data_IF_456399075752
#
_entry.id   IF_456399075752
#
_cell.length_a   1.000
_cell.length_b   1.000
_cell.length_c   1.000
_cell.angle_alpha   90.00
_cell.angle_beta   90.00
_cell.angle_gamma   90.00
#
_symmetry.space_group_name_H-M   'P 1'
#
loop_
_entity.id
_entity.type
_entity.pdbx_description
1 polymer ?
#
# COMPACT_ATOMS: atom_id res chain seq x y z
N UNK A 1 -2.26 12.85 -4.77
CA UNK A 1 -3.02 12.02 -4.30
C UNK A 1 -2.16 10.93 -3.96
N UNK A 2 -1.91 9.71 -5.48
CA UNK A 2 -0.95 8.54 -5.22
C UNK A 2 0.31 8.87 -4.92
N UNK A 3 0.74 9.92 -4.33
CA UNK A 3 1.88 10.42 -3.20
C UNK A 3 1.60 10.09 -1.97
N UNK A 4 0.47 10.91 -1.43
CA UNK A 4 -0.25 10.57 -0.25
C UNK A 4 -0.52 9.48 -0.01
N UNK A 5 -1.26 8.60 -0.92
CA UNK A 5 -1.81 7.34 -0.87
C UNK A 5 -0.05 6.52 -0.21
N UNK A 6 0.53 6.35 -1.09
CA UNK A 6 1.83 5.53 -0.87
C UNK A 6 2.50 6.20 0.57
N UNK A 7 2.35 7.25 0.64
CA UNK A 7 3.24 7.91 2.08
C UNK A 7 2.26 7.28 3.24
N UNK A 8 0.91 7.68 3.08
CA UNK A 8 -0.15 7.06 3.73
C UNK A 8 0.25 5.66 4.36
N UNK A 9 0.09 4.65 3.18
CA UNK A 9 0.43 3.34 3.50
C UNK A 9 1.68 2.32 4.08
N UNK A 10 2.88 3.68 4.00
CA UNK A 10 3.82 3.51 4.29
C UNK A 10 4.15 4.33 5.96
N UNK A 11 3.30 4.62 6.48
CA UNK A 11 2.93 4.98 7.75
C UNK A 11 4.24 6.37 7.78
N UNK A 12 4.59 6.55 6.89
CA UNK A 12 5.61 8.21 6.53
C UNK A 12 4.61 9.52 7.20
N UNK A 13 4.69 10.12 8.31
CA UNK A 13 4.41 10.82 8.48
C UNK A 13 5.10 12.40 7.85
N UNK A 14 6.17 12.34 6.84
CA UNK A 14 6.97 13.27 6.21
C UNK A 14 6.18 13.98 5.25
N UNK A 15 5.87 15.25 5.74
CA UNK A 15 4.99 16.14 4.68
C UNK A 15 6.17 16.94 3.51
N UNK A 16 6.93 16.00 3.06
CA UNK A 16 7.97 17.07 2.33
C UNK A 16 7.45 17.24 0.93
N UNK A 17 6.48 16.63 0.49
CA UNK A 17 6.06 16.91 -1.02
C UNK A 17 4.89 17.32 -0.93
N UNK A 18 4.07 17.59 1.00
CA UNK A 18 3.40 18.85 0.78
C UNK A 18 3.45 19.68 1.91
N UNK A 19 4.51 20.46 1.61
CA UNK A 19 4.73 21.99 2.94
C UNK A 19 3.27 22.58 3.70
N UNK A 20 2.86 22.98 2.50
CA UNK A 20 1.93 23.52 2.97
C UNK A 20 0.81 22.78 3.92
N UNK A 21 0.63 21.35 3.91
CA UNK A 21 -0.36 20.88 4.80
C UNK A 21 0.39 20.56 6.55
N UNK A 22 1.84 21.59 6.60
CA UNK A 22 2.09 21.44 8.02
C UNK A 22 1.58 22.90 8.90
N UNK A 23 1.31 23.63 7.77
CA UNK A 23 0.58 25.07 8.14
C UNK A 23 -0.63 25.38 8.37
N UNK A 24 -1.31 23.98 8.72
CA UNK A 24 -2.62 24.01 8.50
C UNK A 24 -2.79 23.07 10.41
N UNK A 25 -3.46 24.23 10.98
CA UNK A 25 -3.79 23.63 12.63
C UNK A 25 -5.43 23.36 12.68
N UNK A 26 -5.56 21.75 13.13
CA UNK A 26 -3.80 20.86 13.37
C UNK A 26 -3.98 20.14 12.03
N UNK A 27 -2.50 19.92 11.68
CA UNK A 27 -2.27 18.99 10.53
C UNK A 27 -2.98 18.03 10.32
N UNK A 28 -3.54 17.39 8.86
CA UNK A 28 -4.57 16.34 8.70
C UNK A 28 -3.56 14.96 8.86
N UNK A 29 -4.21 14.25 9.36
CA UNK A 29 -3.81 13.18 9.77
C UNK A 29 -3.54 12.04 8.88
N UNK A 30 -4.38 12.32 8.11
CA UNK A 30 -5.30 10.91 6.97
C UNK A 30 -5.01 12.11 5.55
N UNK A 31 -3.96 12.35 5.03
CA UNK A 31 -3.20 12.51 3.98
C UNK A 31 -4.08 12.80 2.81
N UNK A 32 -4.22 11.40 2.26
CA UNK A 32 -5.15 11.26 1.25
C UNK A 32 -6.63 12.00 1.15
N UNK A 33 -7.05 11.59 2.30
CA UNK A 33 -8.49 12.16 2.59
C UNK A 33 -8.84 13.93 2.44
N UNK A 34 -7.53 14.71 2.78
CA UNK A 34 -7.51 15.94 3.17
C UNK A 34 -6.93 16.50 1.41
N UNK A 35 -6.29 16.04 0.50
CA UNK A 35 -6.43 15.61 -0.38
C UNK A 35 -7.84 15.68 -1.05
N UNK A 36 -8.38 14.86 -1.07
CA UNK A 36 -9.82 14.83 -1.44
C UNK A 36 -10.74 15.73 -1.25
N UNK A 37 -10.73 16.05 0.37
CA UNK A 37 -11.49 17.53 0.45
C UNK A 37 -10.97 18.58 -0.56
N UNK A 38 -10.00 18.60 -0.74
CA UNK A 38 -9.20 20.05 -1.45
C UNK A 38 -9.69 19.86 -2.75
N UNK A 39 -10.03 18.77 -3.65
CA UNK A 39 -10.44 18.37 -4.78
C UNK A 39 -11.96 18.92 -4.46
N UNK A 40 -12.36 18.31 -3.51
CA UNK A 40 -14.28 18.27 -3.54
C UNK A 40 -14.18 20.47 -3.46
N UNK A 41 -13.41 20.69 -2.51
CA UNK A 41 -13.43 22.32 -2.58
C UNK A 41 -13.56 23.23 -3.79
N UNK A 42 -12.27 22.80 -4.75
CA UNK A 42 -12.25 23.11 -6.40
C UNK A 42 -13.51 22.97 -6.95
N UNK A 43 -13.88 22.32 -7.08
CA UNK A 43 -14.82 21.68 -8.18
C UNK A 43 -16.19 22.53 -7.30
N UNK A 44 -16.47 22.29 -5.94
CA UNK A 44 -17.34 23.31 -5.61
C UNK A 44 -17.44 24.47 -6.13
N UNK A 45 -16.34 25.13 -6.18
CA UNK A 45 -16.27 26.85 -5.75
C UNK A 45 -16.37 26.67 -7.67
N UNK A 46 -15.80 25.73 -8.56
CA UNK A 46 -15.99 25.63 -10.25
C UNK A 46 -17.68 26.06 -10.19
N UNK A 47 -18.40 25.14 -10.10
CA UNK A 47 -19.96 25.02 -9.76
C UNK A 47 -20.54 26.22 -9.09
N UNK A 48 -19.97 26.92 -8.10
CA UNK A 48 -20.41 28.48 -7.57
C UNK A 48 -20.22 29.07 -8.73
N UNK A 49 -19.31 29.26 -9.32
CA UNK A 49 -18.77 30.37 -10.72
C UNK A 49 -19.34 29.97 -11.89
N UNK A 50 -19.82 28.81 -11.83
CA UNK A 50 -20.96 28.34 -12.64
C UNK A 50 -20.21 28.01 -14.00
N UNK A 51 -18.92 27.65 -14.15
CA UNK A 51 -17.87 26.87 -14.74
C UNK A 51 -18.70 25.48 -15.42
N UNK A 52 -18.83 24.74 -14.68
CA UNK A 52 -19.69 23.71 -14.57
C UNK A 52 -21.15 23.45 -14.02
N UNK A 53 -21.70 22.53 -14.52
CA UNK A 53 -23.46 22.67 -14.15
C UNK A 53 -23.22 21.20 -12.82
N UNK A 54 -24.49 20.16 -13.09
CA UNK A 54 -24.92 19.90 -11.95
C UNK A 54 -24.80 18.08 -12.11
N UNK A 55 -24.39 18.10 -13.95
CA UNK A 55 -24.17 16.36 -14.14
C UNK A 55 -22.85 16.36 -14.52
N UNK A 56 -21.82 17.70 -14.72
CA UNK A 56 -20.41 17.55 -14.48
C UNK A 56 -20.09 17.24 -13.07
N UNK A 57 -20.62 18.25 -11.60
CA UNK A 57 -19.85 17.80 -10.81
C UNK A 57 -20.40 16.13 -10.38
N UNK A 58 -21.16 15.86 -10.87
CA UNK A 58 -21.92 14.43 -10.45
C UNK A 58 -20.31 13.46 -11.05
N UNK A 59 -20.16 13.65 -12.43
CA UNK A 59 -19.27 12.56 -12.94
C UNK A 59 -17.61 12.80 -12.10
N UNK A 60 -17.63 14.30 -11.53
CA UNK A 60 -15.98 14.15 -10.78
C UNK A 60 -16.34 14.05 -9.53
N UNK A 61 -17.75 13.77 -8.73
CA UNK A 61 -18.15 13.21 -7.43
C UNK A 61 -17.85 12.13 -7.58
N UNK A 62 -18.01 10.92 -8.57
CA UNK A 62 -17.80 9.78 -8.86
C UNK A 62 -16.43 9.55 -8.67
N UNK A 63 -15.53 9.80 -9.58
CA UNK A 63 -14.31 9.84 -10.05
C UNK A 63 -13.56 10.26 -8.03
N UNK A 64 -13.63 11.01 -7.68
CA UNK A 64 -13.13 11.87 -6.76
C UNK A 64 -13.46 10.36 -5.37
N UNK A 65 -15.14 9.92 -5.56
CA UNK A 65 -15.57 8.45 -4.14
C UNK A 65 -13.98 7.40 -4.87
N UNK A 66 -14.00 6.84 -6.16
CA UNK A 66 -13.41 6.32 -6.34
C UNK A 66 -11.69 6.01 -5.90
N UNK A 67 -11.35 6.83 -5.52
CA UNK A 67 -9.74 7.31 -5.18
C UNK A 67 -10.26 7.67 -3.68
N UNK A 68 -10.89 7.97 -2.77
CA UNK A 68 -11.43 7.31 -1.78
C UNK A 68 -11.65 5.58 -1.26
N UNK A 69 -12.76 5.00 -2.38
CA UNK A 69 -12.68 4.03 -2.00
C UNK A 69 -11.63 2.75 -2.38
N UNK A 70 -10.06 3.39 -3.44
CA UNK A 70 -9.35 2.76 -3.36
C UNK A 70 -8.14 2.68 -1.79
N UNK A 71 -8.36 3.75 -1.91
CA UNK A 71 -7.91 4.32 -0.31
C UNK A 71 -8.44 3.23 0.76
N UNK A 72 -9.01 3.41 0.80
CA UNK A 72 -9.65 2.48 1.99
C UNK A 72 -9.78 0.73 1.57
N UNK A 73 -10.00 0.50 0.12
CA UNK A 73 -9.33 -0.93 -0.34
C UNK A 73 -7.72 -1.55 0.42
N UNK A 74 -6.82 -0.06 0.56
CA UNK A 74 -5.14 -0.22 -0.08
C UNK A 74 -5.33 -0.41 2.19
N UNK A 75 -5.75 0.27 3.03
CA UNK A 75 -5.81 0.59 3.69
C UNK A 75 -6.77 -1.04 4.42
N UNK A 76 -7.85 -1.18 4.04
CA UNK A 76 -7.99 -2.87 4.49
C UNK A 76 -7.12 -3.97 3.97
N UNK A 77 -6.26 -3.89 3.08
CA UNK A 77 -5.31 -4.48 2.84
C UNK A 77 -4.45 -5.09 4.25
N UNK A 78 -4.02 -3.73 4.13
CA UNK A 78 -2.78 -3.41 5.17
C UNK A 78 -3.25 -3.91 7.01
N UNK A 79 -4.74 -3.35 7.00
CA UNK A 79 -5.16 -3.85 8.57
C UNK A 79 -5.55 -4.71 8.58
N UNK A 80 -5.72 -5.62 7.43
CA UNK A 80 -5.97 -7.19 7.69
C UNK A 80 -5.02 -8.28 7.73
N UNK A 81 -3.85 -7.69 8.21
CA UNK A 81 -2.46 -8.47 8.84
C UNK A 81 -3.07 -9.37 9.85
N UNK A 82 -1.90 -11.05 9.96
CA UNK A 82 -2.62 -11.94 10.62
C UNK A 82 -2.66 -11.34 12.00
N UNK A 83 -3.34 -11.82 12.98
CA UNK A 83 -3.15 -11.01 14.61
C UNK A 83 -1.57 -11.36 15.06
N UNK A 84 -1.50 -10.82 15.92
CA UNK A 84 0.31 -11.37 16.44
C UNK A 84 0.40 -12.07 17.06
N UNK A 85 -0.94 -12.48 17.90
CA UNK A 85 -1.40 -14.23 18.89
C UNK A 85 -1.17 -15.32 17.70
N UNK A 86 -1.39 -15.34 16.76
CA UNK A 86 -1.51 -16.07 15.10
C UNK A 86 -0.27 -16.36 15.26
N UNK A 87 0.30 -15.36 14.22
CA UNK A 87 1.99 -15.43 14.29
C UNK A 87 2.55 -16.09 15.35
N UNK A 88 2.66 -15.81 16.47
CA UNK A 88 3.30 -16.25 17.47
C UNK A 88 2.97 -17.90 18.12
N UNK A 89 2.00 -18.10 17.15
CA UNK A 89 1.71 -19.54 17.96
C UNK A 89 2.12 -20.34 16.70
N UNK A 90 2.28 -19.92 15.35
CA UNK A 90 2.48 -20.32 14.67
C UNK A 90 4.26 -20.80 14.47
N UNK A 91 4.99 -19.85 14.62
CA UNK A 91 6.24 -19.56 15.14
C UNK A 91 6.51 -20.56 16.94
N UNK A 92 5.48 -20.84 17.23
CA UNK A 92 5.86 -22.31 18.32
C UNK A 92 5.70 -23.26 17.87
N UNK A 93 5.04 -23.16 17.05
CA UNK A 93 4.37 -24.93 16.52
C UNK A 93 5.75 -25.08 15.20
N UNK A 94 6.10 -24.20 14.48
CA UNK A 94 7.01 -24.70 13.98
C UNK A 94 8.60 -25.09 14.90
N UNK A 95 8.93 -24.09 16.12
CA UNK A 95 10.08 -24.20 16.60
C UNK A 95 9.88 -25.50 17.46
N UNK A 96 8.71 -26.32 17.84
CA UNK A 96 8.22 -27.24 18.60
C UNK A 96 8.91 -28.24 17.71
N UNK A 97 8.19 -28.45 16.29
CA UNK A 97 7.85 -29.73 15.46
C UNK A 97 9.50 -29.72 15.15
N UNK A 98 10.14 -28.64 14.83
CA UNK A 98 11.87 -29.13 14.57
C UNK A 98 12.69 -29.55 15.51
N UNK A 99 12.15 -29.03 17.01
CA UNK A 99 13.32 -29.41 18.16
C UNK A 99 12.29 -31.08 18.38
N UNK A 100 11.65 -31.24 17.75
CA UNK A 100 10.70 -32.95 18.11
C UNK A 100 10.94 -33.70 16.76
N UNK A 101 11.15 -33.41 15.65
CA UNK A 101 11.79 -34.32 14.49
C UNK A 101 12.96 -34.94 14.48
N UNK A 102 14.12 -34.46 15.56
CA UNK A 102 15.31 -35.34 15.39
C UNK A 102 14.77 -36.74 16.35
N UNK A 103 14.14 -37.15 17.32
CA UNK A 103 13.44 -37.39 17.88
C UNK A 103 12.34 -38.49 17.11
N UNK A 104 12.42 -38.32 16.00
CA UNK A 104 11.75 -38.66 15.41
C UNK A 104 12.41 -39.53 14.51
N UNK A 105 13.54 -39.41 13.97
CA UNK A 105 14.35 -39.73 12.59
C UNK A 105 15.80 -40.59 13.11
N UNK A 106 15.64 -40.43 14.32
CA UNK A 106 17.08 -40.92 14.71
C UNK A 106 17.07 -42.18 14.97
N UNK A 107 16.00 -43.40 14.35
CA UNK A 107 16.40 -45.00 14.92
C UNK A 107 16.54 -45.32 13.47
N UNK A 108 15.76 -44.60 12.66
CA UNK A 108 15.95 -44.90 11.01
C UNK A 108 17.31 -44.45 10.96
N UNK A 109 17.70 -43.34 10.93
CA UNK A 109 18.54 -42.44 9.75
C UNK A 109 20.09 -42.15 11.05
N UNK A 110 20.01 -42.62 12.32
CA UNK A 110 20.99 -42.40 13.10
C UNK A 110 21.88 -40.84 12.84
N UNK A 111 23.65 -40.96 12.40
CA UNK A 111 23.98 -39.18 12.04
C UNK A 111 23.24 -39.05 11.33
N UNK A 112 23.23 -39.78 10.06
CA UNK A 112 22.02 -39.07 9.44
C UNK A 112 20.57 -38.15 9.23
N UNK A 113 19.92 -38.16 10.76
CA UNK A 113 19.51 -37.42 11.04
C UNK A 113 19.50 -35.92 11.54
N UNK A 114 20.85 -35.44 11.26
CA UNK A 114 21.18 -34.06 11.94
C UNK A 114 21.38 -33.40 10.20
N UNK A 115 21.73 -33.93 9.22
CA UNK A 115 21.65 -33.22 8.23
C UNK A 115 20.33 -32.78 7.75
N UNK A 116 19.16 -33.93 7.92
CA UNK A 116 17.94 -33.99 7.61
C UNK A 116 17.15 -33.02 8.23
N UNK A 117 16.96 -33.08 9.24
CA UNK A 117 16.55 -31.94 10.47
C UNK A 117 16.87 -30.54 9.78
N UNK A 118 18.39 -30.72 9.62
CA UNK A 118 18.92 -29.34 8.88
C UNK A 118 18.00 -28.59 7.93
N UNK A 119 18.04 -29.32 6.75
CA UNK A 119 17.34 -29.62 5.76
C UNK A 119 16.22 -28.93 5.70
N UNK A 120 15.19 -29.98 6.70
CA UNK A 120 13.74 -29.46 7.11
C UNK A 120 13.27 -28.27 8.21
N UNK A 121 14.52 -28.17 8.68
CA UNK A 121 14.50 -25.94 9.50
C UNK A 121 14.49 -25.35 8.13
N UNK A 122 15.39 -25.42 7.31
CA UNK A 122 15.52 -24.65 6.21
C UNK A 122 14.23 -24.11 5.56
N UNK A 123 13.87 -25.17 5.34
CA UNK A 123 12.39 -25.09 4.17
C UNK A 123 10.95 -24.95 5.43
N UNK A 124 11.02 -24.93 6.60
CA UNK A 124 10.03 -24.44 7.67
C UNK A 124 10.44 -23.28 7.52
N UNK A 125 11.32 -22.87 8.36
CA UNK A 125 11.73 -21.53 8.93
C UNK A 125 11.99 -20.47 7.21
N UNK A 126 12.05 -20.80 6.36
CA UNK A 126 12.06 -20.08 4.98
C UNK A 126 10.49 -20.17 4.37
N UNK A 127 9.71 -21.14 4.65
CA UNK A 127 8.51 -20.61 4.31
C UNK A 127 7.87 -19.37 5.47
N UNK A 128 8.45 -19.48 6.89
CA UNK A 128 7.58 -18.46 7.80
C UNK A 128 8.24 -17.33 7.18
N UNK A 129 9.37 -16.83 6.84
CA UNK A 129 9.67 -16.01 6.46
C UNK A 129 8.78 -15.23 5.21
N UNK A 130 8.68 -16.15 4.52
CA UNK A 130 8.38 -15.60 3.13
C UNK A 130 6.90 -15.35 3.80
N UNK A 131 6.21 -15.94 4.39
CA UNK A 131 5.10 -15.64 4.92
C UNK A 131 4.50 -14.55 5.50
N UNK A 132 5.75 -13.92 5.99
CA UNK A 132 6.03 -13.28 6.88
C UNK A 132 5.61 -11.70 6.39
N UNK A 133 6.71 -11.44 4.66
CA UNK A 133 7.13 -10.89 4.16
C UNK A 133 5.92 -10.49 3.31
N UNK A 134 4.81 -11.49 2.50
CA UNK A 134 3.62 -11.79 1.96
C UNK A 134 2.70 -11.01 2.72
N UNK A 135 2.50 -11.13 3.83
CA UNK A 135 1.85 -10.50 4.68
C UNK A 135 1.95 -8.80 4.76
N UNK A 136 2.78 -7.84 4.86
CA UNK A 136 2.85 -6.69 4.77
C UNK A 136 3.21 -5.87 3.05
N UNK A 137 2.97 -6.04 2.14
CA UNK A 137 2.95 -5.56 0.61
C UNK A 137 3.56 -4.12 0.55
N UNK A 138 3.60 -2.96 1.71
CA UNK A 138 3.06 -2.20 1.34
C UNK A 138 4.35 -1.22 1.68
N UNK A 139 5.54 -2.07 2.59
CA UNK A 139 6.87 -1.87 2.83
C UNK A 139 7.48 -0.87 2.11
N UNK A 140 8.97 -1.04 2.32
CA UNK A 140 10.28 -0.88 1.75
C UNK A 140 11.05 -1.54 1.34
N UNK A 141 11.17 -3.26 1.38
CA UNK A 141 11.57 -4.47 1.46
C UNK A 141 11.61 -4.70 -0.09
N UNK A 142 12.54 -5.80 -0.44
CA UNK A 142 12.85 -5.91 -1.90
C UNK A 142 11.66 -6.68 -2.62
N UNK A 143 10.99 -7.82 -1.69
CA UNK A 143 9.49 -8.23 -2.14
C UNK A 143 8.34 -7.02 -2.33
N UNK A 144 8.81 -6.25 -1.26
CA UNK A 144 7.16 -5.67 -1.29
C UNK A 144 6.86 -4.70 -2.75
N UNK A 145 5.76 -4.20 -3.01
CA UNK A 145 4.98 -3.88 -4.14
C UNK A 145 5.84 -2.27 -4.17
N UNK A 146 6.58 -2.06 -5.80
CA UNK A 146 7.06 -0.84 -6.31
C UNK A 146 5.73 0.03 -6.31
N UNK A 147 5.58 1.15 -5.12
CA UNK A 147 4.47 1.93 -4.69
C UNK A 147 4.92 3.15 -5.67
N UNK A 148 6.56 3.01 -5.33
CA UNK A 148 7.31 4.68 -6.03
C UNK A 148 7.38 4.42 -7.52
N UNK A 149 7.63 3.34 -8.13
CA UNK A 149 7.08 3.34 -10.14
C UNK A 149 5.84 3.31 -10.47
N UNK A 150 4.93 2.73 -9.29
CA UNK A 150 3.41 3.01 -9.92
C UNK A 150 3.38 4.35 -9.74
N UNK A 151 3.61 5.15 -8.28
CA UNK A 151 3.21 6.68 -8.24
C UNK A 151 3.82 7.80 -9.71
N UNK A 152 5.33 7.13 -10.05
CA UNK A 152 6.06 7.81 -11.01
C UNK A 152 4.81 7.44 -12.21
N UNK A 153 4.42 6.02 -12.67
CA UNK A 153 3.79 6.06 -13.89
C UNK A 153 2.66 6.37 -13.93
N UNK A 154 2.06 6.78 -12.52
CA UNK A 154 0.53 7.48 -12.91
C UNK A 154 0.73 8.91 -13.17
N UNK A 155 1.63 9.60 -12.50
CA UNK A 155 2.73 11.00 -12.44
C UNK A 155 2.98 11.45 -14.41
N UNK A 156 3.25 10.02 -14.69
CA UNK A 156 3.30 10.27 -16.12
C UNK A 156 2.46 10.20 -17.23
N UNK A 157 1.39 9.58 -17.18
CA UNK A 157 0.68 9.05 -17.78
C UNK A 157 0.12 10.34 -17.51
N UNK A 158 -0.47 10.80 -16.75
CA UNK A 158 -1.39 12.27 -16.10
C UNK A 158 -0.56 13.25 -16.94
N UNK A 159 0.37 13.54 -16.65
CA UNK A 159 1.33 14.54 -17.78
C UNK A 159 1.38 14.78 -19.14
N UNK A 160 1.17 13.17 -19.50
CA UNK A 160 1.32 13.13 -21.15
C UNK A 160 -0.67 13.45 -21.44
N UNK A 161 -1.74 12.97 -20.74
CA UNK A 161 -2.72 13.92 -21.20
C UNK A 161 -2.87 15.02 -20.94
N UNK A 162 -2.48 15.35 -19.93
CA UNK A 162 -2.32 17.12 -19.59
C UNK A 162 -1.49 18.17 -21.23
N UNK A 163 -0.46 17.46 -21.60
CA UNK A 163 0.48 17.98 -22.61
C UNK A 163 -0.40 18.02 -24.18
N UNK A 164 -1.30 16.63 -24.11
CA UNK A 164 -1.97 16.13 -25.27
C UNK A 164 -3.29 17.76 -25.18
N UNK A 165 -3.46 17.62 -24.03
CA UNK A 165 -5.11 19.01 -24.21
C UNK A 165 -4.34 20.17 -24.43
N UNK A 166 -3.37 20.32 -23.43
CA UNK A 166 -2.89 21.71 -24.22
C UNK A 166 -2.31 22.10 -25.53
N UNK A 167 -1.98 21.10 -25.72
CA UNK A 167 -1.97 21.35 -28.01
C UNK A 167 -3.22 21.42 -28.51
N UNK A 168 -4.29 20.85 -28.13
CA UNK A 168 -5.67 20.61 -28.73
C UNK A 168 -6.03 22.22 -28.97
N UNK A 169 -5.77 22.51 -27.31
CA UNK A 169 -6.21 24.22 -27.03
C UNK A 169 -5.46 25.01 -28.22
N UNK A 170 -4.65 25.03 -28.33
CA UNK A 170 -3.62 25.70 -28.82
C UNK A 170 -3.74 25.66 -30.86
N UNK A 171 -4.34 24.79 -31.49
CA UNK A 171 -4.59 24.49 -32.25
C UNK A 171 -6.00 23.91 -33.07
N UNK A 172 -7.12 25.22 -33.04
CA UNK A 172 -8.16 24.62 -33.44
C UNK A 172 -8.27 24.72 -35.00
N UNK A 173 -8.46 23.21 -35.12
CA UNK A 173 -9.29 22.80 -36.26
C UNK A 173 -10.59 23.82 -36.91
#
# INVERSE_FOLDING_TARGET
FPEALRDHLREDDDFEMFPELEQIDPPPRHIPAYIADLIYRRVIGWKRSGLIDGDELRIIDTEVRELMEICGGCERIRRTRLSPSYRLFVRHCITLYLCTLPWGLVEEFNFWTVPMTVIMAYFMIGIEVIAHSVEEPFGLDEDDLDLDGLCITIRSTVNEILDRFGKQTDNPT
#
